data_IF_924248707075
#
_entry.id   IF_924248707075
#
_cell.length_a   1.000
_cell.length_b   1.000
_cell.length_c   1.000
_cell.angle_alpha   90.00
_cell.angle_beta   90.00
_cell.angle_gamma   90.00
#
_symmetry.space_group_name_H-M   'P 1'
#
loop_
_entity.id
_entity.type
_entity.pdbx_description
1 polymer ?
#
# COMPACT_ATOMS: atom_id res chain seq x y z
N UNK A 1 -15.20 -9.81 -18.32
CA UNK A 1 -13.99 -9.22 -18.69
C UNK A 1 -12.93 -10.09 -18.52
N UNK A 2 -12.53 -10.51 -19.15
CA UNK A 2 -11.68 -11.40 -19.43
C UNK A 2 -10.45 -10.85 -18.23
N UNK A 3 -9.90 -11.61 -17.17
CA UNK A 3 -8.71 -12.02 -16.15
C UNK A 3 -7.89 -11.67 -17.16
N UNK A 4 -7.25 -9.82 -17.15
CA UNK A 4 -6.03 -9.74 -18.32
C UNK A 4 -4.83 -10.33 -17.54
N UNK A 5 -3.93 -11.36 -18.54
CA UNK A 5 -2.35 -11.71 -18.14
C UNK A 5 -1.68 -10.81 -17.32
N UNK A 6 -2.11 -9.85 -17.13
CA UNK A 6 -1.27 -8.58 -15.80
C UNK A 6 -1.85 -8.73 -14.94
N UNK A 7 -2.98 -9.31 -14.54
CA UNK A 7 -3.97 -9.10 -13.14
C UNK A 7 -2.79 -9.41 -11.84
N UNK A 8 -3.07 -9.35 -11.05
CA UNK A 8 -2.46 -9.76 -9.84
C UNK A 8 -2.97 -10.91 -9.38
N UNK A 9 -2.64 -11.54 -9.25
CA UNK A 9 -3.50 -13.28 -8.87
C UNK A 9 -4.43 -13.44 -7.63
N UNK A 10 -4.00 -12.55 -6.33
CA UNK A 10 -4.55 -12.48 -5.53
C UNK A 10 -5.48 -11.30 -5.36
N UNK A 11 -6.29 -10.45 -6.29
CA UNK A 11 -6.87 -9.52 -6.39
C UNK A 11 -8.50 -9.43 -6.47
N UNK A 12 -9.15 -9.46 -5.33
CA UNK A 12 -10.44 -9.83 -5.67
C UNK A 12 -11.59 -8.42 -6.21
N UNK A 13 -10.54 -7.47 -7.04
CA UNK A 13 -11.73 -6.13 -7.12
C UNK A 13 -12.83 -6.19 -8.38
N UNK A 14 -12.05 -7.49 -9.17
CA UNK A 14 -13.36 -7.67 -10.48
C UNK A 14 -14.61 -8.07 -9.42
N UNK A 15 -14.85 -9.00 -8.48
CA UNK A 15 -15.74 -9.67 -8.19
C UNK A 15 -16.68 -8.57 -7.18
N UNK A 16 -15.80 -7.65 -6.20
CA UNK A 16 -16.45 -6.59 -5.66
C UNK A 16 -17.18 -5.46 -6.92
N UNK A 17 -16.73 -5.29 -7.80
CA UNK A 17 -17.04 -4.66 -9.11
C UNK A 17 -18.48 -5.37 -9.33
N UNK A 18 -18.21 -6.46 -9.94
CA UNK A 18 -19.32 -7.33 -10.33
C UNK A 18 -20.87 -8.03 -9.64
N UNK A 19 -20.60 -7.63 -7.87
CA UNK A 19 -21.42 -7.97 -6.65
C UNK A 19 -22.05 -6.92 -6.82
N UNK A 20 -21.77 -5.53 -7.20
CA UNK A 20 -22.14 -4.29 -6.82
C UNK A 20 -21.56 -3.34 -5.35
N UNK A 21 -20.72 -4.36 -4.90
CA UNK A 21 -20.01 -3.64 -3.52
C UNK A 21 -18.83 -2.53 -3.87
N UNK A 22 -18.51 -1.98 -4.71
CA UNK A 22 -17.92 -0.96 -5.12
C UNK A 22 -18.53 -0.75 -6.65
N UNK A 23 -17.77 0.59 -7.05
CA UNK A 23 -18.26 1.23 -8.43
C UNK A 23 -16.83 1.31 -8.85
N UNK A 24 -16.61 1.32 -10.28
CA UNK A 24 -15.45 1.34 -11.11
C UNK A 24 -14.78 3.12 -10.61
N UNK A 25 -15.34 4.19 -11.34
CA UNK A 25 -15.30 4.96 -10.81
C UNK A 25 -15.95 5.80 -9.57
N UNK A 26 -15.25 6.53 -8.76
CA UNK A 26 -15.68 7.24 -7.45
C UNK A 26 -15.36 8.79 -7.85
N UNK A 27 -16.53 9.67 -7.83
CA UNK A 27 -16.56 11.32 -8.37
C UNK A 27 -15.45 11.85 -7.12
N UNK A 28 -14.78 12.89 -7.22
CA UNK A 28 -14.18 13.15 -5.98
C UNK A 28 -15.09 14.05 -4.90
N UNK A 29 -16.43 14.39 -5.52
CA UNK A 29 -17.56 15.26 -5.04
C UNK A 29 -18.14 14.23 -4.03
N UNK A 30 -18.35 12.88 -4.59
CA UNK A 30 -18.57 11.24 -3.65
C UNK A 30 -17.98 11.17 -2.06
N UNK A 31 -16.37 10.82 -2.78
CA UNK A 31 -15.71 11.07 -1.93
C UNK A 31 -15.34 11.97 -0.80
N UNK A 32 -15.74 13.19 -1.22
CA UNK A 32 -15.71 14.53 -0.06
C UNK A 32 -16.69 14.16 0.95
N UNK A 33 -17.94 13.74 0.44
CA UNK A 33 -18.80 13.85 1.58
C UNK A 33 -19.64 12.51 2.10
N UNK A 34 -18.45 11.07 1.52
CA UNK A 34 -18.70 9.90 2.67
C UNK A 34 -17.39 9.98 3.41
N UNK A 35 -16.31 10.74 2.96
CA UNK A 35 -15.37 11.37 3.92
C UNK A 35 -15.95 11.67 5.39
N UNK A 36 -16.60 13.30 4.73
CA UNK A 36 -17.42 13.68 6.15
C UNK A 36 -18.08 13.04 6.56
N UNK A 37 -18.86 12.19 6.17
CA UNK A 37 -20.51 11.65 7.03
C UNK A 37 -19.62 10.50 8.09
N UNK A 38 -17.89 9.90 7.03
CA UNK A 38 -17.27 9.06 8.53
C UNK A 38 -16.34 9.71 9.31
N UNK A 39 -16.44 10.72 9.36
CA UNK A 39 -15.65 11.75 10.70
C UNK A 39 -17.19 12.06 11.12
N UNK A 40 -18.07 12.44 10.77
CA UNK A 40 -19.20 12.96 11.35
C UNK A 40 -20.32 11.49 12.48
N UNK A 41 -20.32 10.47 11.98
CA UNK A 41 -20.81 9.36 11.91
C UNK A 41 -20.16 8.48 13.54
N UNK A 42 -18.94 8.56 12.61
CA UNK A 42 -18.25 6.86 12.66
C UNK A 42 -16.93 7.16 13.60
N UNK A 43 -16.67 9.06 13.31
CA UNK A 43 -15.59 8.99 13.99
C UNK A 43 -14.02 8.73 13.66
N UNK A 44 -14.32 8.39 12.26
CA UNK A 44 -13.04 8.15 11.61
C UNK A 44 -11.88 9.22 11.82
N UNK A 45 -10.68 8.16 12.29
CA UNK A 45 -9.34 9.45 11.81
C UNK A 45 -8.36 9.62 11.03
N UNK A 46 -8.97 8.61 10.04
CA UNK A 46 -7.40 8.85 9.04
C UNK A 46 -8.47 8.23 7.50
N UNK A 47 -7.85 8.28 6.32
CA UNK A 47 -8.50 7.66 5.30
C UNK A 47 -7.63 6.77 4.32
N UNK A 48 -7.33 6.17 3.92
CA UNK A 48 -6.65 5.53 2.93
C UNK A 48 -7.60 5.29 1.49
N UNK A 49 -6.74 6.08 0.00
CA UNK A 49 -7.11 6.56 -1.03
C UNK A 49 -6.51 5.12 -2.09
N UNK A 50 -6.92 4.48 -2.72
CA UNK A 50 -6.16 3.70 -3.44
C UNK A 50 -6.96 3.78 -5.07
N UNK A 51 -6.41 3.36 -6.07
CA UNK A 51 -6.64 3.19 -7.01
C UNK A 51 -6.06 2.16 -8.32
N UNK A 52 -6.75 1.83 -9.26
CA UNK A 52 -6.30 0.83 -10.06
C UNK A 52 -4.78 1.69 -10.81
N UNK A 53 -4.56 0.43 -11.14
CA UNK A 53 -3.07 1.36 -11.83
C UNK A 53 -3.40 1.72 -13.53
N UNK A 54 -3.80 2.69 -13.87
CA UNK A 54 -3.72 2.53 -15.41
C UNK A 54 -2.74 2.40 -16.11
N UNK A 55 -2.82 2.95 -17.31
CA UNK A 55 -1.16 2.83 -18.18
C UNK A 55 -1.41 4.09 -18.97
N UNK A 56 -0.68 5.09 -17.77
CA UNK A 56 -0.77 6.22 -18.12
C UNK A 56 0.62 6.47 -17.08
N UNK A 57 1.29 7.51 -17.39
CA UNK A 57 2.73 7.92 -16.85
C UNK A 57 2.31 8.25 -15.57
N UNK A 58 0.97 8.89 -15.02
CA UNK A 58 0.84 9.30 -13.79
C UNK A 58 0.78 8.20 -12.31
N UNK A 59 0.18 6.64 -12.80
CA UNK A 59 0.26 5.41 -12.63
C UNK A 59 -1.14 5.85 -11.32
N UNK A 60 -2.22 6.73 -11.93
CA UNK A 60 -3.39 6.80 -11.22
C UNK A 60 -2.95 8.34 -9.71
N UNK A 61 -2.15 8.77 -10.06
CA UNK A 61 -1.28 9.62 -9.20
C UNK A 61 -2.59 10.83 -9.25
N UNK A 62 -3.18 11.63 -10.74
CA UNK A 62 -3.81 12.71 -11.10
C UNK A 62 -5.34 12.91 -10.54
N UNK A 63 -6.10 11.24 -10.52
CA UNK A 63 -6.92 11.21 -9.86
C UNK A 63 -6.99 11.05 -8.06
N UNK A 64 -5.82 10.56 -7.71
CA UNK A 64 -6.14 10.68 -6.34
C UNK A 64 -5.49 12.17 -6.21
N UNK A 65 -4.87 13.33 -6.52
CA UNK A 65 -4.45 14.85 -6.29
C UNK A 65 -6.43 15.14 -6.28
N UNK A 66 -6.79 14.77 -7.35
CA UNK A 66 -8.05 15.58 -7.44
C UNK A 66 -8.92 15.01 -6.48
N UNK A 67 -8.95 14.07 -6.18
CA UNK A 67 -9.90 13.32 -4.95
C UNK A 67 -9.64 13.96 -3.50
N UNK A 68 -8.28 13.94 -3.47
CA UNK A 68 -7.88 14.06 -2.13
C UNK A 68 -8.11 15.55 -1.57
N UNK A 69 -7.83 16.94 -2.96
CA UNK A 69 -8.23 17.85 -2.71
C UNK A 69 -9.20 18.11 -2.23
N UNK A 70 -10.41 17.31 -3.20
CA UNK A 70 -11.96 17.57 -2.66
C UNK A 70 -12.43 17.33 -1.25
N UNK A 71 -11.68 16.04 -0.84
CA UNK A 71 -12.06 15.50 0.46
C UNK A 71 -11.66 16.76 1.58
N UNK A 72 -9.92 16.80 1.35
CA UNK A 72 -9.57 18.18 2.69
C UNK A 72 -10.27 19.52 2.20
N UNK A 73 -11.01 19.99 1.28
CA UNK A 73 -11.82 20.86 1.22
C UNK A 73 -12.66 20.81 1.89
N UNK A 74 -13.44 19.48 2.19
CA UNK A 74 -14.58 19.11 3.28
C UNK A 74 -14.49 18.98 4.44
N UNK A 75 -13.38 18.08 4.38
CA UNK A 75 -12.87 17.88 6.10
C UNK A 75 -11.78 17.79 6.44
N UNK A 76 -11.41 17.78 8.01
CA UNK A 76 -9.88 17.97 8.14
C UNK A 76 -10.09 16.55 8.56
N UNK A 77 -9.20 15.15 7.57
CA UNK A 77 -8.84 14.14 7.65
C UNK A 77 -7.52 13.48 6.91
N UNK A 78 -6.38 13.03 7.71
CA UNK A 78 -5.27 12.32 7.22
C UNK A 78 -5.63 11.26 5.88
N UNK A 79 -5.15 11.61 5.27
CA UNK A 79 -4.52 10.81 4.30
C UNK A 79 -3.65 10.23 3.55
N UNK A 80 -3.72 9.05 3.64
CA UNK A 80 -2.93 8.15 2.63
C UNK A 80 -3.57 8.10 1.27
N UNK A 81 -2.27 8.38 0.19
CA UNK A 81 -2.83 7.69 -1.04
C UNK A 81 -1.88 6.67 -1.72
N UNK A 82 -2.56 5.39 -2.05
CA UNK A 82 -1.86 4.77 -2.64
C UNK A 82 -1.93 4.55 -4.38
N UNK A 83 -0.65 4.55 -4.83
CA UNK A 83 -0.34 4.30 -6.26
C UNK A 83 0.77 3.17 -6.64
N UNK A 84 1.17 3.12 -7.77
CA UNK A 84 2.43 2.49 -8.06
C UNK A 84 3.27 3.74 -8.20
N UNK A 85 4.74 3.38 -8.21
CA UNK A 85 6.05 4.63 -9.01
C UNK A 85 5.45 5.09 -10.42
N UNK A 86 5.00 6.00 -9.94
CA UNK A 86 4.47 7.32 -11.55
C UNK A 86 5.92 7.67 -12.36
N UNK A 87 6.09 7.94 -13.75
CA UNK A 87 7.16 7.72 -14.41
C UNK A 87 8.02 9.19 -14.26
N UNK A 88 7.59 9.88 -13.77
CA UNK A 88 7.67 10.92 -12.57
C UNK A 88 7.77 11.48 -11.46
N UNK A 89 8.79 11.77 -10.78
CA UNK A 89 9.09 12.35 -9.24
C UNK A 89 7.87 13.75 -8.84
N UNK A 90 7.94 14.38 -9.90
CA UNK A 90 7.45 15.52 -9.47
C UNK A 90 5.57 15.09 -9.05
N UNK A 91 5.49 13.64 -9.13
CA UNK A 91 3.71 13.75 -8.69
C UNK A 91 4.06 13.57 -7.14
N UNK A 92 5.06 13.67 -6.33
CA UNK A 92 4.77 12.85 -4.96
C UNK A 92 4.84 14.50 -4.32
N UNK A 93 5.05 16.04 -4.96
CA UNK A 93 4.95 17.11 -4.48
C UNK A 93 3.63 17.31 -4.52
N UNK A 94 3.06 17.08 -5.81
CA UNK A 94 1.46 17.10 -6.08
C UNK A 94 0.70 16.75 -5.24
N UNK A 95 1.07 15.61 -5.13
CA UNK A 95 0.37 14.84 -3.77
C UNK A 95 0.24 15.26 -2.92
N UNK A 96 1.39 15.66 -2.07
CA UNK A 96 1.56 16.37 -0.85
C UNK A 96 0.77 17.49 -0.99
N UNK A 97 0.84 18.49 -2.51
CA UNK A 97 -0.15 19.46 -2.33
C UNK A 97 -1.27 19.80 -2.70
N UNK A 98 -1.68 18.23 -2.47
CA UNK A 98 -3.33 18.01 -2.73
C UNK A 98 -3.91 17.74 -1.13
N UNK A 99 -2.93 17.57 -0.16
CA UNK A 99 -3.50 17.48 1.30
C UNK A 99 -3.02 16.19 1.40
N UNK A 100 -2.80 14.96 0.53
CA UNK A 100 -2.10 13.75 1.29
C UNK A 100 -1.06 13.55 2.35
N UNK A 101 -0.99 13.17 3.60
CA UNK A 101 -0.08 13.38 4.30
C UNK A 101 0.93 11.80 4.40
N UNK A 102 0.18 10.78 3.52
CA UNK A 102 1.70 9.51 3.88
C UNK A 102 1.23 8.74 2.48
N UNK A 103 1.93 8.26 1.96
CA UNK A 103 1.97 7.23 0.46
C UNK A 103 2.04 5.86 0.87
N UNK A 104 1.54 5.56 -0.24
CA UNK A 104 1.49 3.73 0.11
C UNK A 104 1.96 3.69 -1.76
N UNK A 105 3.09 2.53 -1.93
CA UNK A 105 3.78 2.40 -3.07
C UNK A 105 4.28 0.67 -3.04
N UNK A 106 2.92 -0.23 -3.16
CA UNK A 106 3.36 -1.48 -2.96
C UNK A 106 3.97 -2.83 -3.68
N UNK A 107 4.88 -3.08 -2.92
CA UNK A 107 5.41 -4.48 -3.61
C UNK A 107 5.20 -5.64 -3.54
N UNK A 108 4.49 -5.69 -2.39
CA UNK A 108 3.58 -7.28 -2.26
C UNK A 108 4.45 -8.25 -2.45
N UNK A 109 5.15 -8.58 -3.29
CA UNK A 109 6.52 -9.77 -3.09
C UNK A 109 7.35 -9.02 -3.36
N UNK A 110 9.03 -9.77 -2.75
CA UNK A 110 10.07 -8.88 -2.64
C UNK A 110 11.18 -9.81 -3.46
N UNK A 111 10.88 -10.70 -4.15
CA UNK A 111 11.81 -11.11 -4.95
C UNK A 111 11.20 -10.98 -6.47
N UNK A 112 11.81 -10.83 -7.72
CA UNK A 112 11.16 -10.62 -9.01
C UNK A 112 10.74 -12.33 -9.36
N UNK A 113 11.35 -13.12 -9.30
CA UNK A 113 10.20 -15.07 -9.37
C UNK A 113 8.95 -14.68 -8.57
N UNK A 114 9.15 -14.47 -7.42
CA UNK A 114 7.52 -14.37 -6.91
C UNK A 114 6.56 -13.05 -7.67
N UNK A 115 7.15 -11.93 -7.85
CA UNK A 115 6.70 -10.79 -8.17
C UNK A 115 6.00 -11.27 -10.02
N UNK A 116 7.03 -11.84 -10.67
CA UNK A 116 6.52 -11.96 -12.27
C UNK A 116 5.62 -13.50 -12.19
N UNK A 117 5.21 -13.98 -10.99
CA UNK A 117 4.63 -15.21 -11.03
C UNK A 117 3.36 -14.81 -10.61
N UNK A 118 3.02 -13.87 -9.64
CA UNK A 118 2.00 -13.63 -8.87
C UNK A 118 1.37 -12.29 -9.26
N UNK A 119 1.97 -11.45 -9.95
CA UNK A 119 1.65 -10.05 -10.25
C UNK A 119 2.53 -9.82 -11.49
N UNK A 120 2.18 -10.25 -12.45
CA UNK A 120 2.82 -10.12 -13.79
C UNK A 120 2.74 -8.49 -14.29
N UNK A 121 1.81 -7.77 -14.04
CA UNK A 121 1.05 -6.26 -14.53
C UNK A 121 2.61 -5.68 -13.59
N UNK A 122 2.62 -5.81 -12.02
CA UNK A 122 3.13 -4.63 -11.51
C UNK A 122 4.95 -5.03 -11.54
N UNK A 123 5.21 -6.50 -11.60
CA UNK A 123 6.04 -6.79 -12.33
C UNK A 123 6.94 -5.90 -13.29
N UNK A 124 6.26 -5.40 -14.01
CA UNK A 124 6.95 -4.88 -15.25
C UNK A 124 7.75 -3.20 -14.45
N UNK A 125 7.12 -3.12 -13.56
CA UNK A 125 7.99 -1.84 -12.78
C UNK A 125 9.42 -2.25 -12.13
N UNK A 126 10.17 -2.48 -12.05
CA UNK A 126 11.59 -2.92 -11.33
C UNK A 126 11.74 -2.50 -10.41
N UNK A 127 12.23 -3.46 -9.18
CA UNK A 127 12.72 -2.68 -8.27
C UNK A 127 13.49 -1.57 -7.97
N UNK A 128 14.31 -1.23 -8.76
CA UNK A 128 15.29 -0.32 -8.62
C UNK A 128 14.13 1.15 -8.98
N UNK A 129 13.32 0.97 -10.05
CA UNK A 129 12.62 1.78 -9.96
C UNK A 129 11.32 2.25 -8.67
N UNK A 130 10.62 0.85 -7.80
CA UNK A 130 10.63 1.24 -6.77
C UNK A 130 11.40 1.94 -5.33
N UNK A 131 12.57 1.77 -5.72
CA UNK A 131 13.45 2.24 -4.77
C UNK A 131 13.99 3.75 -5.03
N UNK A 132 14.09 4.48 -6.33
CA UNK A 132 14.30 5.61 -6.61
C UNK A 132 12.98 6.40 -6.60
N UNK A 133 11.60 5.29 -6.62
CA UNK A 133 10.63 6.27 -6.04
C UNK A 133 10.09 6.49 -4.26
N UNK A 134 10.60 5.69 -3.66
CA UNK A 134 10.61 5.68 -2.47
C UNK A 134 11.39 6.36 -1.87
N UNK A 135 13.41 6.77 -2.41
CA UNK A 135 13.63 7.52 -1.81
C UNK A 135 13.15 9.08 -1.97
N UNK A 136 12.70 9.40 -3.61
CA UNK A 136 12.17 10.53 -3.87
C UNK A 136 10.77 11.27 -3.52
N UNK A 137 9.60 9.94 -2.80
CA UNK A 137 9.01 10.16 -1.95
C UNK A 137 8.90 10.54 -0.41
N UNK A 138 10.17 9.87 -0.21
CA UNK A 138 10.70 10.22 1.46
C UNK A 138 11.01 11.47 1.58
N UNK A 139 11.82 12.35 0.49
CA UNK A 139 12.13 13.56 0.79
C UNK A 139 10.69 14.80 0.97
N UNK A 140 10.00 14.38 0.16
CA UNK A 140 8.37 15.38 0.06
C UNK A 140 7.55 14.35 1.41
N UNK A 141 7.28 13.25 1.91
CA UNK A 141 6.56 13.05 2.66
C UNK A 141 7.44 12.94 3.92
N UNK A 142 8.47 12.44 4.62
CA UNK A 142 9.24 12.49 5.59
C UNK A 142 9.59 11.26 5.69
N UNK A 143 10.59 10.84 6.59
CA UNK A 143 10.74 9.09 6.90
C UNK A 143 9.69 8.74 7.59
N UNK A 144 9.42 7.66 7.25
CA UNK A 144 7.67 6.44 8.41
C UNK A 144 6.91 7.60 7.59
N UNK A 145 6.35 8.15 6.70
CA UNK A 145 5.35 8.47 5.95
C UNK A 145 5.23 7.98 4.41
N UNK A 146 5.98 6.96 4.03
CA UNK A 146 5.96 6.23 2.52
C UNK A 146 6.06 4.97 3.50
N UNK A 147 5.18 4.30 3.07
CA UNK A 147 5.14 2.84 3.30
C UNK A 147 4.93 1.71 2.48
N UNK A 148 5.07 0.63 2.32
CA UNK A 148 4.92 -0.97 1.28
C UNK A 148 4.46 -1.77 2.03
N UNK A 149 2.98 -2.43 1.47
CA UNK A 149 2.65 -3.63 1.76
C UNK A 149 3.57 -5.10 1.24
N UNK A 150 4.09 -5.69 2.31
CA UNK A 150 4.40 -6.91 2.19
C UNK A 150 3.33 -8.31 2.58
N UNK A 151 3.25 -9.18 1.58
CA UNK A 151 1.95 -10.36 1.91
C UNK A 151 2.85 -11.14 1.81
N UNK A 152 3.13 -11.35 3.12
CA UNK A 152 4.06 -13.02 3.78
C UNK A 152 3.19 -14.01 3.15
N UNK A 153 4.01 -15.29 2.23
CA UNK A 153 3.17 -16.46 2.02
C UNK A 153 2.78 -16.64 0.99
N UNK A 154 2.89 -15.97 -0.03
CA UNK A 154 3.67 -15.60 -1.64
C UNK A 154 4.20 -16.37 -2.14
N UNK A 155 5.22 -16.95 -1.67
CA UNK A 155 6.30 -17.65 -2.17
C UNK A 155 7.93 -16.67 -1.39
N UNK A 156 7.89 -15.65 -1.35
CA UNK A 156 9.02 -15.20 -0.81
C UNK A 156 9.83 -16.13 0.64
N UNK A 157 10.88 -16.12 0.73
CA UNK A 157 11.66 -16.64 1.98
C UNK A 157 11.23 -15.89 3.35
N UNK A 158 11.64 -16.16 4.26
CA UNK A 158 11.67 -15.53 5.45
C UNK A 158 12.94 -14.47 5.38
N UNK A 159 14.36 -14.66 4.77
CA UNK A 159 15.14 -14.39 4.62
C UNK A 159 14.61 -12.93 3.55
N UNK A 160 14.46 -13.20 2.91
CA UNK A 160 14.21 -12.40 1.31
C UNK A 160 13.24 -11.06 2.09
N UNK A 161 12.10 -11.51 2.98
CA UNK A 161 11.08 -10.93 3.30
C UNK A 161 12.06 -9.66 4.37
N UNK A 162 12.71 -10.53 5.36
CA UNK A 162 13.33 -9.66 6.20
C UNK A 162 14.51 -8.58 5.58
N UNK A 163 15.27 -8.94 4.78
CA UNK A 163 16.48 -8.73 3.92
C UNK A 163 15.77 -7.14 3.44
N UNK A 164 14.93 -7.34 2.54
CA UNK A 164 13.86 -6.65 1.89
C UNK A 164 13.13 -5.00 2.78
N UNK A 165 12.56 -5.67 3.89
CA UNK A 165 12.60 -4.60 5.21
C UNK A 165 13.25 -3.89 5.86
N UNK A 166 14.62 -4.80 6.25
CA UNK A 166 16.23 -3.72 6.51
C UNK A 166 16.46 -2.95 5.41
N UNK A 167 16.53 -3.13 4.06
CA UNK A 167 16.87 -1.90 3.34
C UNK A 167 15.80 -0.90 2.80
N UNK A 168 14.31 -0.89 3.22
CA UNK A 168 13.33 -0.13 3.05
C UNK A 168 13.16 0.75 4.02
N UNK A 169 13.15 0.37 5.34
CA UNK A 169 13.75 1.04 7.06
C UNK A 169 14.81 1.93 6.56
N UNK A 170 16.07 1.27 6.24
CA UNK A 170 17.01 2.10 6.10
C UNK A 170 17.05 3.52 5.26
N UNK A 171 16.00 4.09 3.75
CA UNK A 171 15.98 4.62 3.82
C UNK A 171 14.81 5.18 4.12
N UNK A 172 14.16 4.80 4.86
CA UNK A 172 12.74 5.72 5.57
C UNK A 172 11.21 5.07 5.40
N UNK A 173 11.25 4.16 4.77
CA UNK A 173 9.80 3.57 3.80
C UNK A 173 9.94 2.58 5.17
N UNK A 174 8.85 2.83 5.52
CA UNK A 174 7.72 1.50 6.45
C UNK A 174 7.33 0.17 5.43
N UNK A 175 7.96 -1.65 5.84
CA UNK A 175 7.81 -2.20 5.92
C UNK A 175 6.51 -2.99 6.08
N UNK A 176 4.77 -2.64 5.84
CA UNK A 176 4.28 -3.21 5.99
C UNK A 176 3.84 -4.70 5.57
N UNK A 177 4.59 -5.71 6.85
CA UNK A 177 4.49 -6.95 6.39
C UNK A 177 3.29 -7.50 7.06
N UNK A 178 2.37 -8.27 6.19
CA UNK A 178 1.02 -8.59 6.59
C UNK A 178 1.22 -10.43 6.35
N UNK A 179 0.40 -11.01 6.49
CA UNK A 179 0.51 -12.77 6.05
C UNK A 179 -0.94 -12.92 5.07
N UNK A 180 -0.42 -13.42 4.09
CA UNK A 180 -1.45 -13.34 2.81
C UNK A 180 -2.13 -14.48 3.16
N UNK A 181 -4.00 -13.90 2.93
CA UNK A 181 -5.01 -14.71 3.22
C UNK A 181 -5.47 -14.78 1.76
N UNK A 182 -5.86 -16.11 1.52
CA UNK A 182 -6.64 -16.14 0.19
C UNK A 182 -8.34 -15.92 0.45
N UNK A 183 -8.46 -15.46 -0.99
CA UNK A 183 -9.68 -14.80 -1.10
C UNK A 183 -10.77 -15.64 -2.22
N UNK A 184 -11.91 -15.84 -2.14
CA UNK A 184 -12.68 -16.80 -2.69
C UNK A 184 -12.88 -16.01 -4.02
N UNK A 185 -12.84 -16.66 -5.31
CA UNK A 185 -12.77 -16.42 -6.53
C UNK A 185 -11.52 -15.73 -6.82
N UNK A 186 -10.58 -15.68 -6.15
CA UNK A 186 -8.91 -15.08 -6.89
C UNK A 186 -8.35 -16.43 -7.11
N UNK A 187 -7.50 -16.38 -8.17
CA UNK A 187 -6.92 -17.01 -8.74
C UNK A 187 -6.25 -18.00 -7.49
N UNK A 188 -5.55 -17.30 -6.21
CA UNK A 188 -5.41 -17.82 -5.56
C UNK A 188 -6.19 -18.12 -4.47
N UNK A 189 -7.19 -18.65 -4.42
CA UNK A 189 -8.14 -19.05 -3.24
C UNK A 189 -7.58 -20.11 -2.79
N UNK A 190 -7.09 -21.21 -3.30
CA UNK A 190 -6.58 -22.26 -2.48
C UNK A 190 -5.25 -22.31 -2.19
N UNK A 191 -4.40 -21.07 -2.56
CA UNK A 191 -2.62 -20.95 -2.10
C UNK A 191 -2.83 -20.72 -0.42
N UNK A 192 -2.03 -21.89 -0.19
CA UNK A 192 -1.80 -21.73 1.48
C UNK A 192 -1.69 -20.10 2.49
N UNK A 193 -1.98 -19.93 3.29
CA UNK A 193 -1.26 -18.81 4.71
C UNK A 193 -0.22 -19.29 4.71
N UNK A 194 0.78 -18.17 5.36
CA UNK A 194 1.71 -18.47 5.99
C UNK A 194 1.17 -19.24 7.43
N UNK A 195 2.40 -20.50 7.83
CA UNK A 195 1.59 -20.80 9.15
C UNK A 195 2.61 -19.77 10.16
N UNK A 196 1.91 -19.98 11.41
CA UNK A 196 1.90 -19.40 12.52
C UNK A 196 3.78 -19.46 12.60
N UNK A 197 4.73 -20.12 12.76
CA UNK A 197 5.58 -20.06 12.89
C UNK A 197 6.66 -19.27 11.68
N UNK A 198 6.31 -19.30 10.57
CA UNK A 198 6.45 -18.55 9.82
C UNK A 198 6.69 -16.72 10.68
N UNK A 199 5.40 -16.74 10.80
CA UNK A 199 5.44 -15.22 11.51
C UNK A 199 5.81 -15.19 12.54
N UNK A 200 5.69 -15.79 13.50
CA UNK A 200 6.48 -15.56 14.61
C UNK A 200 8.01 -15.41 14.90
N UNK A 201 8.27 -15.96 13.57
CA UNK A 201 10.30 -15.83 13.05
C UNK A 201 10.47 -14.65 12.78
N UNK A 202 9.51 -14.03 11.54
CA UNK A 202 9.39 -12.99 10.55
C UNK A 202 9.29 -11.81 11.53
N UNK A 203 8.30 -11.36 12.03
CA UNK A 203 7.54 -10.10 13.19
C UNK A 203 8.95 -9.57 13.66
N UNK A 204 9.99 -10.53 14.48
CA UNK A 204 10.62 -10.16 15.40
C UNK A 204 11.98 -9.07 14.98
N UNK A 205 12.17 -10.01 13.60
CA UNK A 205 13.06 -9.48 12.93
C UNK A 205 12.87 -8.16 12.09
N UNK A 206 11.74 -8.30 11.86
CA UNK A 206 11.42 -7.16 11.01
C UNK A 206 11.22 -5.36 12.39
N UNK A 207 10.65 -5.93 13.41
CA UNK A 207 10.32 -4.88 14.38
C UNK A 207 11.79 -4.20 14.58
N UNK A 208 12.88 -5.25 14.90
CA UNK A 208 14.51 -5.29 15.05
C UNK A 208 15.22 -3.80 14.08
N UNK A 209 14.82 -4.22 12.58
CA UNK A 209 15.26 -3.09 11.54
C UNK A 209 13.76 -2.24 11.85
N UNK A 210 13.00 -1.81 12.33
CA UNK A 210 12.33 -0.75 12.63
C UNK A 210 12.67 0.48 13.58
N UNK A 211 13.22 -0.64 14.61
CA UNK A 211 13.80 0.05 15.70
C UNK A 211 15.44 0.92 15.61
N UNK A 212 15.75 -0.40 14.96
CA UNK A 212 17.20 0.21 14.18
C UNK A 212 17.28 1.46 13.85
N UNK A 213 16.31 1.90 12.29
CA UNK A 213 16.52 3.10 11.69
C UNK A 213 15.27 4.06 12.34
N UNK A 214 14.62 3.84 13.42
CA UNK A 214 14.02 4.44 14.25
C UNK A 214 12.17 5.14 13.27
N UNK A 215 11.63 4.03 12.96
CA UNK A 215 10.79 3.70 12.33
C UNK A 215 9.29 3.19 13.27
N UNK A 216 8.68 3.42 13.62
CA UNK A 216 7.13 3.17 14.42
C UNK A 216 5.83 3.83 14.04
N UNK A 217 5.41 2.77 13.96
CA UNK A 217 3.72 2.94 13.17
C UNK A 217 2.98 4.26 13.86
N UNK A 218 2.99 4.63 15.19
CA UNK A 218 2.43 5.37 16.05
C UNK A 218 2.70 6.86 15.14
N UNK A 219 4.13 6.99 14.89
CA UNK A 219 4.47 8.29 14.22
C UNK A 219 4.03 8.40 13.35
N UNK A 220 3.38 7.51 11.73
CA UNK A 220 2.93 7.51 10.75
C UNK A 220 1.40 8.50 11.02
N UNK A 221 1.14 9.27 9.95
CA UNK A 221 -0.22 10.19 10.23
C UNK A 221 -1.33 9.44 9.34
N UNK A 222 -1.19 8.72 8.23
CA UNK A 222 -2.23 7.87 8.18
C UNK A 222 -1.92 6.46 7.28
N UNK A 223 -2.79 5.82 7.32
CA UNK A 223 -2.88 4.48 6.20
C UNK A 223 -2.55 3.14 7.60
N UNK A 224 -2.52 2.30 6.68
CA UNK A 224 -2.77 0.84 6.84
C UNK A 224 -1.52 0.84 8.22
N UNK A 225 -0.47 0.63 7.90
CA UNK A 225 0.59 0.73 9.02
C UNK A 225 0.33 1.61 9.98
N UNK A 226 -0.46 2.49 10.10
CA UNK A 226 -1.16 3.89 11.30
C UNK A 226 -2.31 2.78 11.85
N UNK A 227 -2.90 2.09 10.73
CA UNK A 227 -3.96 1.47 11.42
C UNK A 227 -4.17 -0.19 12.48
N UNK A 228 -2.72 -1.29 11.46
CA UNK A 228 -2.21 -1.51 12.23
C UNK A 228 -2.74 -3.11 12.29
N UNK A 229 -4.78 -3.17 11.43
CA UNK A 229 -5.39 -4.20 12.18
C UNK A 229 -4.98 -5.19 11.09
N UNK A 230 -4.47 -5.01 10.23
CA UNK A 230 -4.15 -6.43 9.33
C UNK A 230 -2.52 -6.99 9.51
N UNK A 231 -1.46 -6.74 11.08
CA UNK A 231 -0.61 -7.59 11.43
C UNK A 231 0.00 -7.39 12.79
N UNK A 232 0.39 -8.22 13.06
CA UNK A 232 0.94 -7.99 14.79
C UNK A 232 2.80 -7.34 14.96
N UNK A 233 2.56 -6.29 13.55
CA UNK A 233 4.11 -5.94 13.17
C UNK A 233 4.45 -5.04 14.80
N UNK A 234 3.23 -4.05 14.82
CA UNK A 234 3.67 -3.28 15.94
C UNK A 234 3.82 -3.32 17.40
N UNK A 235 3.09 -5.07 17.46
CA UNK A 235 3.84 -5.57 19.22
C UNK A 235 5.42 -5.75 19.32
N UNK A 236 5.90 -5.48 17.98
CA UNK A 236 7.32 -5.75 17.88
C UNK A 236 8.60 -4.94 17.41
N UNK A 237 7.64 -3.55 17.41
CA UNK A 237 8.66 -2.11 17.15
C UNK A 237 9.34 -1.78 18.27
#
# INVERSE_FOLDING_TARGET
MNETATSCQFCAISQSLANGKTIARKRPAQLAEVAKAAVELDNVKHMVMTTGTPQTSDRGAAVLCESATAVTTAVDLPIQAQCEPPDDDAWFQRLRDSGVVSLGMHLEAVTDAVRQRIMPGKAQVPLERYFSAFNAAVQVFGRGQVSTYILAGLGDSEDAIAQMSERLASVGVYPFVVPFVPIDGTPLARHPKPDNGFMQRLYPRIGASLRKHGLHSDNINAGCAKCGACSALKHHE
#
